data_IF_470868364635
#
_entry.id   IF_470868364635
#
_cell.length_a   1.000
_cell.length_b   1.000
_cell.length_c   1.000
_cell.angle_alpha   90.00
_cell.angle_beta   90.00
_cell.angle_gamma   90.00
#
_symmetry.space_group_name_H-M   'P 1'
#
loop_
_entity.id
_entity.type
_entity.pdbx_description
1 polymer ?
#
# COMPACT_ATOMS: atom_id res chain seq x y z
N UNK A 1 -5.38 34.76 11.17
CA UNK A 1 -5.99 35.38 9.85
C UNK A 1 -5.19 36.77 9.90
N UNK A 2 -6.05 37.70 10.69
CA UNK A 2 -5.97 39.18 11.13
C UNK A 2 -4.52 39.83 11.46
N UNK A 3 -3.90 39.17 12.15
CA UNK A 3 -2.16 39.82 12.27
C UNK A 3 -1.51 40.00 11.38
N UNK A 4 -1.96 38.76 10.45
CA UNK A 4 -1.20 39.12 9.27
C UNK A 4 -1.33 39.40 7.85
N UNK A 5 -3.12 39.63 7.89
CA UNK A 5 -3.84 40.34 6.71
C UNK A 5 -3.38 41.90 7.25
N UNK A 6 -3.24 42.30 8.54
CA UNK A 6 -2.92 44.00 9.15
C UNK A 6 -1.61 44.09 8.56
N UNK A 7 -0.74 42.81 8.72
CA UNK A 7 0.98 43.34 8.54
C UNK A 7 1.06 43.54 7.16
N UNK A 8 -0.03 42.88 5.99
CA UNK A 8 -0.14 42.41 4.72
C UNK A 8 -0.48 43.77 4.30
N UNK A 9 -1.58 44.13 4.44
CA UNK A 9 -1.99 45.74 4.35
C UNK A 9 -0.88 47.04 4.56
N UNK A 10 -0.20 46.86 5.86
CA UNK A 10 0.57 48.13 5.52
C UNK A 10 1.94 47.93 5.23
N UNK A 11 2.42 46.66 4.94
CA UNK A 11 4.00 46.80 4.50
C UNK A 11 4.12 45.72 3.78
N UNK A 12 2.92 45.26 2.98
CA UNK A 12 2.81 44.53 1.34
C UNK A 12 3.52 43.29 1.93
N UNK A 13 3.89 42.64 3.20
CA UNK A 13 4.46 41.37 3.43
C UNK A 13 3.70 40.55 4.82
N UNK A 14 3.15 39.48 5.19
CA UNK A 14 2.59 38.91 6.20
C UNK A 14 3.53 39.04 7.29
N UNK A 15 5.19 38.78 6.91
CA UNK A 15 6.06 39.42 8.26
C UNK A 15 7.74 40.41 7.80
N UNK A 16 6.20 41.45 7.73
CA UNK A 16 7.23 42.64 7.67
C UNK A 16 7.91 42.87 9.03
N UNK A 17 8.88 43.79 9.57
CA UNK A 17 8.99 44.41 10.67
C UNK A 17 7.94 45.30 11.46
N UNK A 18 7.79 45.11 12.69
CA UNK A 18 7.17 46.41 12.76
C UNK A 18 7.95 48.11 12.95
N UNK A 19 8.76 48.11 13.03
CA UNK A 19 9.43 49.77 12.37
C UNK A 19 9.20 49.96 10.91
N UNK A 20 8.70 49.50 9.74
CA UNK A 20 8.46 49.54 8.65
C UNK A 20 6.94 49.75 8.41
N UNK A 21 6.38 49.04 9.22
CA UNK A 21 4.69 49.24 9.07
C UNK A 21 4.20 50.01 10.18
N UNK A 22 4.83 50.87 11.10
CA UNK A 22 3.74 51.16 12.36
C UNK A 22 2.35 52.25 11.68
N UNK A 23 3.02 53.07 11.17
CA UNK A 23 1.62 54.10 10.72
C UNK A 23 0.78 53.37 9.59
N UNK A 24 1.48 52.71 8.74
CA UNK A 24 0.40 51.45 8.05
C UNK A 24 -0.53 50.97 9.14
N UNK A 25 -0.08 50.40 9.95
CA UNK A 25 -0.59 49.42 10.68
C UNK A 25 -1.87 49.89 12.13
N UNK A 26 -1.35 51.56 12.42
CA UNK A 26 -2.27 52.29 12.71
C UNK A 26 -3.36 52.88 11.91
N UNK A 27 -3.35 53.18 10.68
CA UNK A 27 -4.54 53.17 9.83
C UNK A 27 -4.82 52.13 9.27
N UNK A 28 -4.62 50.78 9.56
CA UNK A 28 -5.60 49.50 9.07
C UNK A 28 -6.08 49.30 10.48
N UNK A 29 -5.38 49.51 11.95
CA UNK A 29 -6.48 49.17 12.50
C UNK A 29 -7.96 49.94 12.76
N UNK A 30 -7.42 51.38 12.78
CA UNK A 30 -8.59 52.43 13.04
C UNK A 30 -9.75 52.15 12.03
N UNK A 31 -9.30 51.50 10.43
CA UNK A 31 -10.36 51.36 9.43
C UNK A 31 -11.12 50.41 10.47
N UNK A 32 -10.35 48.73 10.39
CA UNK A 32 -11.10 47.81 10.99
C UNK A 32 -11.74 48.30 12.07
N UNK A 33 -11.57 49.11 13.11
CA UNK A 33 -12.06 49.78 14.36
C UNK A 33 -13.38 49.90 13.90
N UNK A 34 -13.38 50.72 12.87
CA UNK A 34 -14.65 51.42 12.13
C UNK A 34 -15.43 50.73 11.78
N UNK A 35 -14.89 49.60 11.27
CA UNK A 35 -15.55 48.32 10.35
C UNK A 35 -16.50 48.10 11.52
N UNK A 36 -15.89 47.39 12.54
CA UNK A 36 -16.54 46.69 13.60
C UNK A 36 -17.50 47.20 14.24
N UNK A 37 -17.58 48.36 14.80
CA UNK A 37 -18.33 49.65 14.97
C UNK A 37 -19.41 49.64 14.20
N UNK A 38 -19.46 49.69 12.80
CA UNK A 38 -20.35 50.06 11.85
C UNK A 38 -20.91 48.59 11.43
N UNK A 39 -20.83 47.32 12.27
CA UNK A 39 -21.10 46.48 12.07
C UNK A 39 -20.82 45.58 10.78
N UNK A 40 -20.39 45.96 9.77
CA UNK A 40 -19.89 45.88 8.13
C UNK A 40 -19.13 44.53 8.15
N UNK A 41 -20.09 43.37 8.78
CA UNK A 41 -19.80 41.90 8.39
C UNK A 41 -19.70 41.48 7.76
N UNK A 42 -18.60 40.30 6.47
CA UNK A 42 -19.62 40.08 5.39
C UNK A 42 -18.67 38.48 5.78
N UNK A 43 -19.87 37.42 5.48
CA UNK A 43 -19.34 35.72 5.50
C UNK A 43 -18.70 35.82 4.26
N UNK A 44 -17.81 35.29 4.31
CA UNK A 44 -16.32 34.84 3.83
C UNK A 44 -15.76 33.63 3.52
N UNK A 45 -15.82 32.22 2.81
CA UNK A 45 -15.37 31.52 2.72
C UNK A 45 -13.61 31.34 1.85
N UNK A 46 -12.65 30.99 2.65
CA UNK A 46 -11.44 31.01 1.49
C UNK A 46 -11.20 29.65 1.68
N UNK A 47 -11.19 29.42 -0.35
CA UNK A 47 -11.05 28.56 -0.93
C UNK A 47 -9.51 28.29 -1.60
N UNK A 48 -8.39 27.19 -1.50
CA UNK A 48 -7.70 27.07 -1.80
C UNK A 48 -7.18 25.42 -2.52
N UNK A 49 -7.48 25.68 -3.90
CA UNK A 49 -6.83 24.23 -4.87
C UNK A 49 -8.74 23.99 -4.82
N UNK A 50 -10.16 24.62 -4.50
CA UNK A 50 -11.47 24.47 -4.84
C UNK A 50 -11.43 23.93 -3.49
N UNK A 51 -10.67 23.36 -2.40
CA UNK A 51 -11.29 22.79 -1.18
C UNK A 51 -11.30 24.46 0.12
N UNK A 52 -12.09 23.88 0.69
CA UNK A 52 -12.24 25.11 2.52
C UNK A 52 -11.06 24.81 3.02
N UNK A 53 -10.34 26.42 3.03
CA UNK A 53 -9.44 26.55 3.92
C UNK A 53 -9.20 27.34 4.82
N UNK A 54 -10.37 28.31 5.24
CA UNK A 54 -10.38 29.33 6.31
C UNK A 54 -11.59 30.08 5.52
N UNK A 55 -12.06 30.59 6.73
CA UNK A 55 -13.31 31.33 6.81
C UNK A 55 -12.77 32.88 7.46
N UNK A 56 -13.64 34.12 7.00
CA UNK A 56 -13.21 35.18 7.65
C UNK A 56 -14.88 36.21 7.62
N UNK A 57 -15.01 37.32 8.29
CA UNK A 57 -15.82 38.08 8.19
C UNK A 57 -15.72 39.58 7.34
N UNK A 58 -14.50 39.51 6.73
CA UNK A 58 -13.93 40.44 5.90
C UNK A 58 -12.95 40.74 4.93
N UNK A 59 -13.12 41.29 3.56
CA UNK A 59 -12.06 40.72 2.40
C UNK A 59 -10.46 40.42 3.16
N UNK A 60 -10.37 39.35 2.53
CA UNK A 60 -8.58 39.69 3.04
C UNK A 60 -7.97 39.36 1.79
N UNK A 61 -6.26 40.25 1.68
CA UNK A 61 -5.70 40.14 0.78
C UNK A 61 -4.60 39.26 0.82
N UNK A 62 -3.58 38.91 1.77
CA UNK A 62 -2.74 38.36 2.11
C UNK A 62 -2.68 37.03 1.05
N UNK A 63 -4.05 36.12 0.66
CA UNK A 63 -3.96 35.42 -0.32
C UNK A 63 -4.46 35.27 -1.43
N UNK A 64 -3.98 36.93 -2.25
CA UNK A 64 -4.40 37.16 -3.51
C UNK A 64 -3.82 35.97 -4.85
N UNK A 65 -2.33 35.10 -4.26
CA UNK A 65 -1.87 34.67 -5.09
C UNK A 65 -2.35 32.69 -4.81
N UNK A 66 -3.50 32.46 -5.07
CA UNK A 66 -4.21 31.12 -5.36
C UNK A 66 -5.56 30.94 -4.24
N UNK A 67 -5.92 31.90 -3.85
CA UNK A 67 -7.07 31.48 -2.90
C UNK A 67 -8.50 32.32 -3.70
N UNK A 68 -9.10 31.52 -3.70
CA UNK A 68 -10.96 31.75 -3.99
C UNK A 68 -11.11 32.28 -2.66
N UNK A 69 -11.70 33.40 -2.58
CA UNK A 69 -12.85 34.52 -2.08
C UNK A 69 -14.66 34.17 -2.22
N UNK A 70 -14.88 33.31 -1.52
CA UNK A 70 -16.53 33.35 -1.97
C UNK A 70 -17.75 33.95 -0.75
N UNK A 71 -18.77 34.82 -1.36
CA UNK A 71 -19.33 35.01 -0.01
C UNK A 71 -20.50 33.78 0.17
N UNK A 72 -20.57 34.10 1.68
CA UNK A 72 -22.01 32.93 1.67
C UNK A 72 -23.07 33.77 2.25
N UNK A 73 -24.48 33.17 1.93
CA UNK A 73 -25.45 34.21 2.29
C UNK A 73 -25.85 34.71 3.96
N UNK A 74 -25.34 33.48 5.15
CA UNK A 74 -25.04 34.19 6.33
C UNK A 74 -23.51 33.43 6.83
N UNK A 75 -23.73 33.68 7.65
CA UNK A 75 -22.38 33.35 8.90
C UNK A 75 -22.80 31.77 8.95
N UNK A 76 -23.91 31.54 9.57
CA UNK A 76 -24.89 30.45 9.69
C UNK A 76 -24.44 29.38 8.43
N UNK A 77 -24.82 29.43 7.42
CA UNK A 77 -24.93 28.59 6.39
C UNK A 77 -23.29 28.70 6.13
N UNK A 78 -22.85 29.62 5.90
CA UNK A 78 -20.86 30.08 6.11
C UNK A 78 -20.09 28.28 6.94
N UNK A 79 -20.68 28.97 8.29
CA UNK A 79 -20.37 27.57 9.22
C UNK A 79 -20.31 26.61 9.28
N UNK A 80 -21.76 25.92 8.44
CA UNK A 80 -22.10 24.62 8.35
C UNK A 80 -21.55 24.09 7.14
N UNK A 81 -21.04 24.87 6.14
CA UNK A 81 -20.40 24.66 4.43
C UNK A 81 -18.99 24.06 5.01
N UNK A 82 -18.60 24.95 5.90
CA UNK A 82 -16.98 25.23 6.11
C UNK A 82 -16.82 23.51 6.90
N UNK A 83 -17.61 23.59 7.84
CA UNK A 83 -17.27 22.44 9.14
C UNK A 83 -17.64 21.16 8.31
N UNK A 84 -18.79 20.98 7.34
CA UNK A 84 -19.66 19.88 6.76
C UNK A 84 -17.94 19.48 5.61
N UNK A 85 -17.90 20.66 4.78
CA UNK A 85 -16.83 19.74 4.00
C UNK A 85 -15.78 20.11 4.84
N UNK A 86 -14.81 19.96 5.70
CA UNK A 86 -13.93 19.48 6.49
C UNK A 86 -14.00 17.95 7.00
N UNK A 87 -15.29 17.84 7.67
CA UNK A 87 -15.37 16.43 8.54
C UNK A 87 -15.51 15.76 7.36
N UNK A 88 -16.49 15.93 6.08
CA UNK A 88 -16.04 14.81 5.00
C UNK A 88 -15.23 14.51 4.57
N UNK A 89 -13.85 15.83 4.05
CA UNK A 89 -12.82 15.67 3.83
C UNK A 89 -11.98 14.70 5.23
N UNK A 90 -11.94 14.71 6.10
CA UNK A 90 -11.36 13.91 7.30
C UNK A 90 -11.90 12.68 7.13
N UNK A 91 -13.34 12.33 7.01
CA UNK A 91 -14.06 11.15 6.77
C UNK A 91 -13.34 10.37 5.79
N UNK A 92 -13.37 10.80 5.02
CA UNK A 92 -12.78 9.88 3.71
C UNK A 92 -11.26 9.83 3.88
N UNK A 93 -10.34 11.38 4.01
CA UNK A 93 -9.05 10.58 4.51
C UNK A 93 -8.94 8.90 5.91
N UNK A 94 -9.44 9.26 7.20
CA UNK A 94 -9.59 8.08 7.84
C UNK A 94 -9.85 7.28 6.80
N UNK A 95 -11.16 6.69 6.26
CA UNK A 95 -10.97 5.84 5.53
C UNK A 95 -10.20 5.26 4.79
N UNK A 96 -9.52 6.45 3.76
CA UNK A 96 -8.15 5.91 2.87
C UNK A 96 -7.43 5.55 3.68
N UNK A 97 -6.50 5.67 5.39
CA UNK A 97 -5.58 5.55 6.08
C UNK A 97 -5.97 4.20 6.32
N UNK A 98 -7.24 3.60 7.00
CA UNK A 98 -7.27 2.27 7.36
C UNK A 98 -7.60 1.38 5.92
N UNK A 99 -8.17 1.34 5.12
CA UNK A 99 -7.32 0.74 3.14
C UNK A 99 -5.99 0.46 3.33
N UNK A 100 -4.96 1.57 3.55
CA UNK A 100 -3.63 1.53 3.35
C UNK A 100 -3.28 0.73 4.16
N UNK A 101 -3.33 0.78 5.55
CA UNK A 101 -2.63 0.11 7.03
C UNK A 101 -3.22 -1.54 6.56
N UNK A 102 -4.45 -1.94 5.88
CA UNK A 102 -4.87 -2.86 5.84
C UNK A 102 -4.37 -3.81 4.43
N UNK A 103 -4.36 -2.96 3.66
CA UNK A 103 -3.40 -3.50 2.42
C UNK A 103 -1.96 -3.35 2.65
N UNK A 104 -1.05 -2.48 3.14
CA UNK A 104 0.01 -2.89 3.69
C UNK A 104 0.47 -4.07 4.94
N UNK A 105 -0.61 -4.27 6.07
CA UNK A 105 -0.54 -5.25 6.40
C UNK A 105 -0.61 -6.75 5.74
N UNK A 106 -1.82 -6.82 5.10
CA UNK A 106 -1.79 -8.04 4.08
C UNK A 106 0.14 -8.22 3.45
N UNK A 107 0.24 -7.20 2.41
CA UNK A 107 1.65 -7.33 1.83
C UNK A 107 2.56 -7.52 2.96
N UNK A 108 2.81 -7.38 4.01
CA UNK A 108 3.97 -7.50 4.74
C UNK A 108 4.06 -9.05 5.42
N UNK A 109 2.73 -9.01 5.47
CA UNK A 109 2.64 -10.91 5.99
C UNK A 109 3.03 -11.49 4.91
N UNK A 110 2.49 -11.37 3.71
CA UNK A 110 3.06 -12.08 2.59
C UNK A 110 4.15 -12.40 1.98
N UNK A 111 4.99 -10.61 2.35
CA UNK A 111 6.20 -10.98 2.15
C UNK A 111 7.19 -11.97 3.15
N UNK A 112 6.75 -12.02 4.21
CA UNK A 112 7.01 -12.66 5.32
C UNK A 112 6.84 -14.40 4.99
N UNK A 113 5.76 -14.26 4.89
CA UNK A 113 5.61 -15.96 3.73
C UNK A 113 6.26 -16.06 2.99
N UNK A 114 6.58 -15.24 2.11
CA UNK A 114 7.45 -16.03 0.50
C UNK A 114 8.83 -15.59 0.98
N UNK A 115 9.47 -14.96 1.69
CA UNK A 115 10.78 -15.25 2.52
C UNK A 115 10.93 -16.50 3.15
N UNK A 116 10.00 -17.14 3.86
CA UNK A 116 9.96 -17.89 4.55
C UNK A 116 10.27 -19.53 3.45
N UNK A 117 9.01 -19.48 2.60
CA UNK A 117 8.80 -20.75 1.42
C UNK A 117 9.94 -20.11 0.68
N UNK A 118 11.02 -19.18 0.41
CA UNK A 118 12.06 -19.47 -0.50
C UNK A 118 12.77 -19.60 0.14
N UNK A 119 13.55 -19.77 1.74
CA UNK A 119 14.19 -20.12 2.16
C UNK A 119 14.13 -21.81 2.42
N UNK A 120 12.55 -22.50 2.81
CA UNK A 120 12.73 -24.07 2.43
C UNK A 120 12.68 -24.43 1.13
N UNK A 121 12.42 -23.69 -0.09
CA UNK A 121 12.75 -24.19 -1.45
C UNK A 121 14.50 -24.37 -1.63
N UNK A 122 15.11 -23.06 -1.05
CA UNK A 122 16.88 -23.45 -1.07
C UNK A 122 17.22 -24.44 -0.56
N UNK A 123 16.86 -25.33 0.94
CA UNK A 123 16.64 -26.41 1.32
C UNK A 123 16.33 -27.35 0.52
N UNK A 124 15.47 -27.31 -0.59
CA UNK A 124 15.30 -28.53 -1.30
C UNK A 124 15.87 -28.78 -2.21
N UNK A 125 16.82 -27.60 -2.52
CA UNK A 125 17.51 -28.23 -4.04
C UNK A 125 18.60 -28.81 -3.63
N UNK A 126 19.11 -28.98 -2.40
CA UNK A 126 20.37 -30.35 -2.06
C UNK A 126 19.74 -31.55 -1.85
N UNK A 127 18.57 -32.06 -2.25
CA UNK A 127 17.64 -33.11 -2.64
C UNK A 127 18.85 -34.38 -3.25
N UNK A 128 19.72 -33.88 -4.33
CA UNK A 128 20.24 -35.03 -4.82
C UNK A 128 21.38 -35.30 -4.08
N UNK A 129 21.96 -34.70 -3.01
CA UNK A 129 23.16 -35.12 -2.24
C UNK A 129 22.06 -36.18 -1.57
N UNK A 130 20.66 -36.50 -1.11
CA UNK A 130 19.82 -37.31 0.08
C UNK A 130 19.77 -38.72 -1.02
N UNK A 131 19.85 -38.25 -2.26
CA UNK A 131 19.28 -39.41 -3.37
C UNK A 131 20.87 -40.43 -3.08
N UNK A 132 21.87 -39.60 -3.24
CA UNK A 132 23.38 -40.64 -3.66
C UNK A 132 23.73 -41.11 -2.48
N UNK A 133 23.29 -40.48 -0.85
CA UNK A 133 23.42 -40.90 0.32
C UNK A 133 23.25 -42.18 -0.01
N UNK A 134 21.63 -42.34 -0.26
CA UNK A 134 20.92 -43.23 -0.26
C UNK A 134 21.17 -44.68 -1.33
N UNK A 135 21.84 -44.24 -2.12
CA UNK A 135 22.66 -45.24 -3.42
C UNK A 135 23.69 -45.59 -2.94
N UNK A 136 24.21 -44.75 -2.19
CA UNK A 136 26.21 -45.04 -1.47
C UNK A 136 25.73 -46.19 -0.29
N UNK A 137 24.72 -45.81 0.52
CA UNK A 137 24.44 -46.89 1.90
C UNK A 137 23.85 -48.42 0.71
N UNK A 138 23.21 -48.42 -0.03
CA UNK A 138 22.93 -49.70 -0.71
C UNK A 138 23.50 -50.49 -1.38
N UNK A 139 24.59 -49.63 -1.95
CA UNK A 139 25.99 -50.25 -2.57
C UNK A 139 26.42 -51.21 -1.71
N UNK A 140 26.48 -50.60 -0.36
CA UNK A 140 27.47 -50.86 0.01
C UNK A 140 26.88 -51.90 1.94
N UNK A 141 25.75 -51.99 1.33
CA UNK A 141 25.00 -53.12 2.70
C UNK A 141 25.98 -54.58 2.83
N UNK A 142 26.85 -54.52 1.85
CA UNK A 142 27.72 -55.99 2.55
C UNK A 142 28.38 -55.80 3.62
N UNK A 143 29.07 -54.85 4.13
CA UNK A 143 29.91 -54.17 4.77
C UNK A 143 29.40 -53.73 6.05
N UNK A 144 28.17 -53.44 5.68
CA UNK A 144 27.61 -52.54 6.93
C UNK A 144 26.69 -54.03 8.07
N UNK A 145 26.73 -53.41 9.32
CA UNK A 145 26.13 -54.09 10.04
C UNK A 145 24.66 -52.62 10.75
N UNK A 146 23.97 -53.16 11.88
CA UNK A 146 23.06 -52.70 13.03
C UNK A 146 24.06 -51.91 14.03
N UNK A 147 23.71 -50.56 14.26
CA UNK A 147 24.74 -49.71 15.43
C UNK A 147 25.90 -49.10 15.09
N UNK A 148 25.77 -49.22 13.39
CA UNK A 148 27.06 -48.27 13.09
C UNK A 148 26.31 -46.86 12.89
N UNK A 149 27.11 -45.88 13.22
CA UNK A 149 26.91 -44.49 13.40
C UNK A 149 27.65 -43.46 12.25
N UNK A 150 28.38 -43.84 10.89
CA UNK A 150 28.75 -43.35 9.85
C UNK A 150 29.24 -44.44 8.97
N UNK A 151 29.25 -44.34 8.15
CA UNK A 151 29.58 -45.10 6.61
C UNK A 151 30.19 -44.12 5.66
N UNK A 152 31.71 -44.06 5.58
CA UNK A 152 32.39 -43.76 4.55
C UNK A 152 32.60 -44.32 3.44
N UNK A 153 31.99 -43.84 2.26
CA UNK A 153 31.76 -44.62 0.81
C UNK A 153 32.63 -43.86 0.12
N UNK A 154 33.22 -43.87 -1.16
CA UNK A 154 33.64 -43.51 -2.28
C UNK A 154 32.37 -43.42 -3.37
N UNK A 155 32.41 -41.72 -3.31
CA UNK A 155 31.64 -40.85 -4.38
C UNK A 155 31.69 -41.00 -5.73
N UNK A 156 31.24 -42.36 -6.19
CA UNK A 156 31.58 -42.72 -7.81
C UNK A 156 30.61 -41.74 -8.88
N UNK A 157 29.80 -40.67 -8.35
CA UNK A 157 29.01 -39.93 -8.86
C UNK A 157 29.85 -38.38 -8.92
N UNK A 158 30.69 -38.77 -8.73
CA UNK A 158 32.32 -37.42 -8.66
C UNK A 158 33.17 -37.78 -9.01
N UNK A 159 33.83 -37.01 -9.89
CA UNK A 159 35.21 -37.19 -10.95
C UNK A 159 36.34 -37.19 -9.28
N UNK A 160 36.97 -38.04 -9.80
CA UNK A 160 38.07 -38.78 -8.79
C UNK A 160 37.92 -39.39 -7.75
N UNK A 161 36.28 -40.02 -7.55
CA UNK A 161 35.70 -40.89 -6.37
C UNK A 161 36.07 -40.35 -5.07
N UNK A 162 35.71 -39.21 -4.95
CA UNK A 162 36.24 -38.39 -3.22
C UNK A 162 35.10 -39.67 -2.22
N UNK A 163 35.46 -39.35 -1.07
CA UNK A 163 35.67 -40.12 0.00
C UNK A 163 34.26 -39.39 0.73
N UNK A 164 32.98 -39.77 1.12
CA UNK A 164 32.27 -39.25 1.43
C UNK A 164 31.63 -39.89 2.68
N UNK A 165 31.42 -38.98 4.02
CA UNK A 165 31.00 -39.61 5.15
C UNK A 165 29.73 -39.34 5.25
N UNK A 166 28.25 -40.36 4.96
CA UNK A 166 26.99 -40.45 5.41
C UNK A 166 26.79 -40.72 6.83
N UNK A 167 26.11 -39.57 7.49
CA UNK A 167 25.38 -40.11 8.90
C UNK A 167 24.26 -41.38 9.01
N UNK A 168 24.85 -42.34 9.67
CA UNK A 168 23.29 -43.32 9.90
C UNK A 168 22.52 -43.18 11.51
N UNK A 169 21.14 -43.42 11.21
CA UNK A 169 20.79 -43.54 12.88
C UNK A 169 21.12 -45.40 13.40
N UNK A 170 21.53 -45.44 14.27
CA UNK A 170 22.66 -46.28 14.84
C UNK A 170 21.28 -47.50 15.69
N UNK A 171 20.21 -46.93 15.74
CA UNK A 171 18.60 -47.56 16.05
C UNK A 171 18.16 -48.06 14.40
N UNK A 172 18.51 -47.67 13.13
CA UNK A 172 18.42 -48.23 12.01
C UNK A 172 18.90 -49.50 11.68
N UNK A 173 18.77 -50.30 11.13
CA UNK A 173 19.43 -51.54 10.07
C UNK A 173 19.84 -50.29 8.92
N UNK A 174 20.90 -51.35 8.02
CA UNK A 174 21.49 -50.55 6.98
C UNK A 174 20.12 -50.19 6.03
N UNK A 175 19.57 -51.40 5.82
CA UNK A 175 18.07 -50.97 4.57
C UNK A 175 17.43 -49.71 5.44
N UNK A 176 16.96 -49.91 6.27
CA UNK A 176 16.43 -48.61 6.83
C UNK A 176 17.19 -47.58 7.69
N UNK A 177 18.01 -47.33 7.08
CA UNK A 177 18.85 -45.88 6.37
C UNK A 177 18.80 -45.65 5.24
N UNK A 178 18.97 -46.75 4.30
CA UNK A 178 18.81 -46.24 2.89
C UNK A 178 17.17 -45.98 2.60
N UNK A 179 16.90 -46.58 2.78
CA UNK A 179 15.03 -46.54 2.77
C UNK A 179 14.89 -44.77 3.38
N UNK A 180 15.84 -44.86 4.90
CA UNK A 180 15.40 -42.92 5.12
C UNK A 180 15.64 -42.10 4.35
N UNK A 181 16.95 -42.57 3.61
CA UNK A 181 17.44 -40.89 2.81
C UNK A 181 16.42 -40.93 1.55
N UNK A 182 16.23 -42.18 0.84
CA UNK A 182 15.34 -42.00 -0.30
C UNK A 182 13.56 -41.13 0.09
N UNK A 183 13.33 -41.62 1.20
CA UNK A 183 12.48 -41.08 1.79
C UNK A 183 12.39 -39.61 1.59
N UNK A 184 13.45 -38.95 2.19
CA UNK A 184 14.02 -37.64 2.81
C UNK A 184 14.07 -37.08 1.78
N UNK A 185 14.31 -38.09 0.23
CA UNK A 185 14.93 -37.34 -1.46
C UNK A 185 13.19 -36.69 -1.52
N UNK A 186 12.67 -38.11 -1.60
CA UNK A 186 11.45 -37.34 -2.39
C UNK A 186 10.40 -36.56 -1.54
N UNK A 187 10.30 -36.53 -0.43
CA UNK A 187 9.41 -35.67 0.30
C UNK A 187 10.41 -34.14 0.10
N UNK A 188 11.44 -33.73 -0.05
CA UNK A 188 12.48 -32.47 -0.68
C UNK A 188 11.76 -32.44 -2.48
N UNK A 189 11.59 -33.45 -2.77
CA UNK A 189 11.50 -33.45 -4.42
C UNK A 189 9.65 -32.55 -4.32
N UNK A 190 9.01 -33.46 -4.01
CA UNK A 190 7.82 -33.12 -3.58
C UNK A 190 7.63 -31.70 -2.93
N UNK A 191 8.33 -31.25 -2.36
CA UNK A 191 8.47 -30.09 -1.38
C UNK A 191 8.52 -28.92 -2.29
N UNK A 192 9.65 -29.04 -3.21
CA UNK A 192 10.18 -28.61 -4.18
C UNK A 192 9.14 -27.91 -5.66
N UNK A 193 8.34 -28.82 -5.69
CA UNK A 193 7.27 -28.66 -6.84
C UNK A 193 5.91 -27.41 -5.87
N UNK A 194 6.03 -28.19 -4.87
CA UNK A 194 5.11 -27.55 -3.85
C UNK A 194 5.00 -26.10 -4.15
N UNK A 195 6.65 -26.02 -3.52
CA UNK A 195 7.09 -24.64 -2.86
C UNK A 195 6.98 -24.03 -4.32
N UNK A 196 7.61 -23.79 -5.47
CA UNK A 196 7.68 -23.31 -6.69
C UNK A 196 6.31 -22.58 -6.97
N UNK A 197 6.02 -24.16 -7.07
CA UNK A 197 4.30 -23.09 -7.29
C UNK A 197 3.01 -22.17 -6.05
N UNK A 198 3.57 -22.36 -5.13
CA UNK A 198 3.48 -21.00 -3.72
C UNK A 198 4.00 -20.15 -4.23
N UNK A 199 5.01 -20.34 -4.42
CA UNK A 199 6.44 -18.83 -4.97
C UNK A 199 5.78 -17.98 -5.95
N UNK A 200 4.95 -18.65 -6.49
CA UNK A 200 4.56 -17.87 -8.26
C UNK A 200 3.52 -17.38 -7.88
N UNK A 201 2.69 -18.16 -6.89
CA UNK A 201 1.13 -17.41 -6.96
C UNK A 201 0.86 -16.39 -6.23
N UNK A 202 1.93 -16.36 -4.97
CA UNK A 202 2.50 -15.47 -3.74
C UNK A 202 3.27 -14.19 -4.24
N UNK A 203 3.85 -14.63 -5.45
CA UNK A 203 4.72 -13.18 -6.18
C UNK A 203 3.52 -12.46 -7.03
N UNK A 204 2.56 -13.22 -7.50
CA UNK A 204 1.46 -12.60 -8.71
C UNK A 204 0.54 -11.68 -7.44
N UNK A 205 0.32 -12.17 -6.28
CA UNK A 205 -0.57 -12.08 -5.19
C UNK A 205 0.53 -10.42 -4.57
N UNK A 206 1.27 -10.03 -4.40
CA UNK A 206 2.48 -9.35 -4.15
C UNK A 206 2.33 -8.13 -4.48
N UNK A 207 2.53 -8.49 -6.33
CA UNK A 207 2.26 -7.62 -7.21
C UNK A 207 1.16 -7.03 -7.31
N UNK A 208 -0.26 -7.29 -7.46
CA UNK A 208 -1.51 -7.25 -7.07
C UNK A 208 -1.71 -6.11 -5.66
N UNK A 209 -1.10 -6.79 -4.29
CA UNK A 209 -1.38 -5.79 -2.86
C UNK A 209 -0.83 -4.39 -3.47
N UNK A 210 0.86 -4.33 -4.21
CA UNK A 210 1.74 -3.45 -4.12
C UNK A 210 0.78 -2.08 -5.16
N UNK A 211 -0.10 -2.75 -6.00
CA UNK A 211 -0.71 -2.04 -6.99
C UNK A 211 -1.76 -1.72 -6.24
N UNK A 212 -2.67 -2.23 -5.41
CA UNK A 212 -3.51 -1.35 -4.97
C UNK A 212 -3.20 -0.39 -4.09
N UNK A 213 -1.53 -0.57 -3.55
CA UNK A 213 -1.59 0.66 -2.39
C UNK A 213 -1.23 1.70 -3.36
N UNK A 214 -0.48 1.39 -4.27
CA UNK A 214 -0.54 2.81 -5.51
C UNK A 214 -1.56 3.24 -5.99
N UNK A 215 -2.42 2.60 -6.02
CA UNK A 215 -4.17 3.15 -6.50
C UNK A 215 -4.57 4.07 -5.15
N UNK A 216 -4.61 3.31 -3.90
CA UNK A 216 -5.01 4.35 -2.68
C UNK A 216 -4.16 5.42 -2.49
N UNK A 217 -2.69 5.43 -3.10
CA UNK A 217 -2.16 6.41 -3.16
C UNK A 217 -2.87 8.09 -3.57
N UNK A 218 -3.37 7.31 -4.73
CA UNK A 218 -3.52 8.23 -6.10
C UNK A 218 -5.06 8.54 -5.68
N UNK A 219 -5.67 7.69 -4.93
CA UNK A 219 -7.23 8.10 -4.76
C UNK A 219 -7.67 9.43 -3.88
N UNK A 220 -8.92 10.49 -4.71
CA UNK A 220 -9.12 11.31 -4.48
C UNK A 220 -10.60 11.55 -4.02
N UNK A 221 -11.40 10.70 -3.92
CA UNK A 221 -12.85 10.50 -3.76
C UNK A 221 -13.00 10.20 -2.98
N UNK A 222 -14.45 9.90 -2.24
CA UNK A 222 -15.14 8.86 -1.35
C UNK A 222 -15.36 7.69 -2.32
N UNK A 223 -15.81 7.40 -3.46
CA UNK A 223 -16.19 6.71 -3.99
C UNK A 223 -14.77 5.96 -5.07
N UNK A 224 -13.39 6.18 -4.98
CA UNK A 224 -12.61 5.70 -5.55
C UNK A 224 -12.13 4.61 -4.33
N UNK A 225 -12.16 5.24 -2.85
CA UNK A 225 -12.12 4.50 -1.63
C UNK A 225 -12.97 3.17 -1.73
N UNK A 226 -14.00 3.46 -2.18
CA UNK A 226 -15.23 2.47 -1.76
C UNK A 226 -15.24 1.44 -3.34
N UNK A 227 -14.32 1.65 -4.00
CA UNK A 227 -14.16 0.93 -5.16
C UNK A 227 -13.23 -0.10 -4.53
N UNK A 228 -11.69 0.77 -4.26
CA UNK A 228 -10.89 -0.18 -3.60
C UNK A 228 -11.39 -1.40 -2.45
N UNK A 229 -12.19 -0.61 -2.00
CA UNK A 229 -12.64 -1.57 -0.53
C UNK A 229 -13.33 -2.40 -0.97
N UNK A 230 -14.26 -2.60 -2.11
CA UNK A 230 -14.94 -3.69 -2.64
C UNK A 230 -14.18 -4.71 -3.16
N UNK A 231 -13.36 -3.92 -3.92
CA UNK A 231 -12.23 -5.26 -4.42
C UNK A 231 -11.11 -5.55 -3.52
N UNK A 232 -10.99 -5.16 -2.66
CA UNK A 232 -9.99 -5.75 -1.22
C UNK A 232 -10.85 -7.02 -0.25
N UNK A 233 -12.27 -6.43 -0.37
CA UNK A 233 -13.51 -7.52 0.27
C UNK A 233 -13.92 -8.58 -0.65
N UNK A 234 -13.87 -8.07 -1.90
CA UNK A 234 -14.02 -9.65 -3.11
C UNK A 234 -12.60 -10.57 -2.82
N UNK A 235 -12.00 -9.97 -2.46
CA UNK A 235 -9.82 -10.65 -2.64
C UNK A 235 -10.05 -11.28 -1.44
N UNK A 236 -10.46 -10.95 -0.31
CA UNK A 236 -11.02 -11.66 1.24
C UNK A 236 -10.25 -10.93 2.04
N UNK A 237 -9.33 -10.08 1.76
CA UNK A 237 -8.29 -9.04 2.72
C UNK A 237 -9.26 -8.10 3.27
N UNK A 238 -10.45 -7.96 3.23
CA UNK A 238 -11.89 -7.18 4.29
C UNK A 238 -12.48 -7.67 4.23
N UNK A 239 -12.86 -8.41 5.85
CA UNK A 239 -14.21 -8.81 5.94
C UNK A 239 -15.20 -8.00 6.04
N UNK A 240 -16.51 -8.43 4.82
CA UNK A 240 -17.25 -7.81 4.44
C UNK A 240 -18.55 -7.68 5.59
N UNK A 241 -18.75 -6.69 5.95
CA UNK A 241 -19.90 -6.18 6.78
C UNK A 241 -20.93 -6.65 6.26
N UNK A 242 -21.73 -7.79 7.00
CA UNK A 242 -22.42 -8.55 6.11
C UNK A 242 -23.81 -7.47 6.12
N UNK A 243 -24.04 -6.69 5.56
CA UNK A 243 -24.90 -6.15 4.95
C UNK A 243 -24.51 -5.83 3.23
N UNK A 244 -24.83 -6.45 2.49
CA UNK A 244 -24.94 -6.31 1.01
C UNK A 244 -26.43 -4.78 0.84
N UNK A 245 -25.66 -3.83 0.71
CA UNK A 245 -26.45 -2.75 0.57
C UNK A 245 -27.01 -2.59 -1.16
N UNK A 246 -28.28 -3.09 -1.34
CA UNK A 246 -28.68 -3.33 -2.68
C UNK A 246 -28.68 -1.57 -2.63
N UNK A 247 -27.54 -0.48 -3.26
CA UNK A 247 -27.79 0.44 -3.37
C UNK A 247 -26.82 0.59 -4.84
N UNK A 248 -27.16 1.00 -5.67
CA UNK A 248 -26.82 1.59 -7.02
C UNK A 248 -25.42 2.65 -7.02
N UNK A 249 -24.68 1.75 -5.99
CA UNK A 249 -23.60 2.71 -6.22
C UNK A 249 -22.76 2.83 -8.16
N UNK A 250 -23.33 4.40 -8.18
CA UNK A 250 -22.39 4.86 -9.60
C UNK A 250 -21.14 4.32 -9.47
N UNK A 251 -20.54 3.81 -10.61
CA UNK A 251 -19.52 3.31 -11.09
C UNK A 251 -18.73 4.23 -11.23
N UNK A 252 -17.46 4.49 -10.44
CA UNK A 252 -16.41 5.88 -10.58
C UNK A 252 -16.26 5.87 -12.44
N UNK A 253 -16.37 6.69 -12.62
CA UNK A 253 -15.82 6.71 -14.39
C UNK A 253 -14.23 6.89 -14.63
N UNK A 254 -13.58 5.91 -15.35
CA UNK A 254 -12.05 6.23 -15.84
C UNK A 254 -11.40 7.39 -15.93
N UNK A 255 -10.43 8.11 -15.64
CA UNK A 255 -9.43 8.88 -15.79
C UNK A 255 -9.48 9.28 -17.46
N UNK A 256 -9.62 10.47 -18.00
CA UNK A 256 -9.41 10.42 -19.32
C UNK A 256 -8.24 11.53 -19.20
N UNK A 257 -6.93 11.21 -20.13
CA UNK A 257 -6.40 11.67 -20.53
C UNK A 257 -6.18 11.68 -22.06
N UNK A 258 -5.42 13.07 -22.53
CA UNK A 258 -4.82 13.14 -24.32
C UNK A 258 -3.67 13.02 -24.15
N UNK A 259 -2.73 12.25 -25.34
CA UNK A 259 -1.16 13.04 -25.26
C UNK A 259 -1.27 13.79 -26.49
N UNK A 260 0.21 14.04 -26.36
CA UNK A 260 0.38 14.94 -27.15
C UNK A 260 0.47 14.95 -28.79
N UNK A 261 -0.13 14.02 -29.08
CA UNK A 261 -0.67 13.27 -30.38
C UNK A 261 -2.30 13.48 -30.67
N UNK A 262 -2.83 13.87 -29.53
CA UNK A 262 -4.34 14.03 -29.61
C UNK A 262 -4.88 12.61 -29.36
N UNK A 263 -4.52 11.80 -28.95
CA UNK A 263 -4.89 10.11 -28.89
C UNK A 263 -5.18 10.04 -27.14
N UNK A 264 -6.90 9.76 -26.90
CA UNK A 264 -7.01 9.41 -25.45
C UNK A 264 -7.07 8.40 -25.03
N UNK A 265 -5.96 8.63 -23.68
CA UNK A 265 -6.13 8.08 -22.83
C UNK A 265 -6.90 7.29 -21.56
N UNK A 266 -7.14 6.41 -21.39
CA UNK A 266 -8.14 5.55 -20.00
C UNK A 266 -7.11 5.15 -19.64
N UNK A 267 -7.40 5.58 -18.17
CA UNK A 267 -6.36 4.78 -16.89
C UNK A 267 -8.03 4.33 -16.23
N UNK A 268 -8.27 3.28 -15.73
CA UNK A 268 -8.76 2.50 -14.70
C UNK A 268 -8.93 3.18 -13.35
N UNK A 269 -9.50 3.32 -12.28
CA UNK A 269 -9.35 4.31 -10.74
C UNK A 269 -9.00 2.67 -9.62
N UNK A 270 -9.17 1.47 -10.52
CA UNK A 270 -8.99 0.23 -9.67
C UNK A 270 -8.37 -0.94 -10.89
N UNK A 271 -8.00 -1.64 -10.24
CA UNK A 271 -7.38 -3.15 -10.89
C UNK A 271 -8.88 -3.20 -11.71
N UNK A 272 -9.68 -3.52 -11.39
CA UNK A 272 -11.08 -4.24 -11.87
C UNK A 272 -11.21 -3.47 -12.71
N UNK A 273 -11.23 -1.77 -12.82
CA UNK A 273 -11.72 -1.14 -13.84
C UNK A 273 -10.54 -0.90 -15.00
N UNK A 274 -9.11 -1.27 -14.48
CA UNK A 274 -8.32 -1.37 -15.86
C UNK A 274 -8.62 -2.81 -16.78
N UNK A 275 -8.86 -3.87 -16.02
CA UNK A 275 -8.86 -4.91 -16.38
C UNK A 275 -10.12 -4.80 -17.22
N UNK A 276 -11.35 -3.94 -16.99
CA UNK A 276 -12.56 -4.06 -17.89
C UNK A 276 -12.30 -3.19 -19.27
N UNK A 277 -11.27 -2.14 -19.01
CA UNK A 277 -11.00 -1.51 -19.81
C UNK A 277 -9.98 -2.04 -20.79
N UNK A 278 -9.38 -3.02 -20.77
CA UNK A 278 -8.36 -4.12 -21.29
C UNK A 278 -9.00 -5.14 -22.23
N UNK A 279 -9.92 -5.65 -21.64
CA UNK A 279 -10.63 -7.19 -21.39
C UNK A 279 -12.04 -7.02 -22.71
N UNK A 280 -12.69 -5.98 -22.39
CA UNK A 280 -14.04 -5.14 -23.24
C UNK A 280 -13.97 -4.56 -23.60
N UNK A 281 -13.52 -3.43 -23.63
CA UNK A 281 -13.23 -1.89 -24.74
C UNK A 281 -12.18 -1.88 -25.03
N UNK A 282 -11.30 -3.09 -25.60
CA UNK A 282 -10.04 -2.81 -26.28
C UNK A 282 -10.31 -3.58 -27.69
#
# INVERSE_FOLDING_TARGET
LWARELAYRAGGSTDCPLSAAADGLWQQLSSWQSAVKGNSFLPIEIKRGGKAFDFTYAPVLQYEDGAQLQTADSFSALLDSFYESREQAERVRQKGQDLVKTAANARDRLRRKLSMQRQEYRRTLDREHLRICGELITANLYRMSRGMSRLTAENYYKDGCPPVDIPLDVRLSPQENAARYFKQYNKAKTAEKILSEQIEKGNGELLYLESVLQELSQAESEQDFNDIRAELTDGGYIRGRGRKQPGFQRKSAPRQFCSSSGLRILVGRSNRQNDKLTGKDA
#
